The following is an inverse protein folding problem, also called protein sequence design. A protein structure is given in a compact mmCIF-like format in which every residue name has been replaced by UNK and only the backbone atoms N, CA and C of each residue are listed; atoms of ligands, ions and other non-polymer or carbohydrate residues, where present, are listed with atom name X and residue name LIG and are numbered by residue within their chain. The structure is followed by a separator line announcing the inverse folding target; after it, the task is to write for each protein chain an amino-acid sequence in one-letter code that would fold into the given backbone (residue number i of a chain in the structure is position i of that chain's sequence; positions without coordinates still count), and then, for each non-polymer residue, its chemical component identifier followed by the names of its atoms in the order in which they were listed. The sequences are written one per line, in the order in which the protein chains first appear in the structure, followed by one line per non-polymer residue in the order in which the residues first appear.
data_IF_226227584858
#
_entry.id   IF_226227584858
#
_cell.length_a   1.000
_cell.length_b   1.000
_cell.length_c   1.000
_cell.angle_alpha   90.00
_cell.angle_beta   90.00
_cell.angle_gamma   90.00
#
_symmetry.space_group_name_H-M   'P 1'
#
loop_
_entity.id
_entity.type
_entity.pdbx_description
1 polymer ?
#
# COMPACT_ATOMS: atom_id res chain seq x y z
N UNK A 1 5.34 26.53 6.26
CA UNK A 1 6.27 25.59 5.17
C UNK A 1 5.60 24.33 5.30
N UNK A 2 6.27 23.85 7.11
CA UNK A 2 5.65 22.12 7.34
C UNK A 2 3.52 22.28 7.98
N UNK A 3 3.81 23.41 8.56
CA UNK A 3 2.16 23.28 9.26
C UNK A 3 1.58 24.17 8.04
N UNK A 4 1.87 25.02 7.20
CA UNK A 4 0.86 25.02 6.02
C UNK A 4 0.61 23.62 5.34
N UNK A 5 1.48 22.83 5.23
CA UNK A 5 1.41 21.42 4.13
C UNK A 5 0.84 20.38 5.12
N UNK A 6 0.14 20.82 6.91
CA UNK A 6 -0.33 20.04 7.30
C UNK A 6 -1.63 20.29 7.55
N UNK A 7 -1.95 21.44 6.90
CA UNK A 7 -3.47 21.83 6.77
C UNK A 7 -3.64 21.32 5.51
N UNK A 8 -3.07 21.91 4.55
CA UNK A 8 -3.43 21.18 3.55
C UNK A 8 -3.92 19.92 3.94
N UNK A 9 -2.76 19.08 3.86
CA UNK A 9 -2.96 17.69 3.95
C UNK A 9 -4.29 17.39 4.94
N UNK A 10 -4.86 18.02 6.01
CA UNK A 10 -5.85 17.78 6.83
C UNK A 10 -6.89 18.17 6.21
N UNK A 11 -6.95 19.40 5.36
CA UNK A 11 -8.34 19.68 4.78
C UNK A 11 -8.27 19.28 2.83
N UNK A 12 -7.36 18.42 2.28
CA UNK A 12 -7.73 17.94 1.23
C UNK A 12 -8.35 16.19 1.33
N UNK A 13 -9.49 16.71 0.44
CA UNK A 13 -10.16 15.16 -0.60
C UNK A 13 -8.98 14.27 -0.81
N UNK A 14 -8.10 15.02 -1.99
CA UNK A 14 -7.56 14.33 -2.54
C UNK A 14 -6.17 13.41 -1.79
N UNK A 15 -5.87 12.26 -2.33
CA UNK A 15 -5.09 11.24 -1.41
C UNK A 15 -5.44 10.66 -0.07
N UNK A 16 -7.32 10.73 0.20
CA UNK A 16 -7.49 10.07 1.26
C UNK A 16 -7.24 9.20 1.74
N UNK A 17 -6.93 8.07 0.91
CA UNK A 17 -6.41 7.02 1.14
C UNK A 17 -4.66 6.65 2.01
N UNK A 18 -4.57 7.32 0.98
CA UNK A 18 -2.74 7.49 2.12
C UNK A 18 -3.03 8.39 3.43
N UNK A 19 -3.75 9.19 3.30
CA UNK A 19 -4.01 10.28 4.54
C UNK A 19 -4.71 8.86 5.89
N UNK A 20 -5.22 8.30 5.40
CA UNK A 20 -5.63 7.43 6.75
C UNK A 20 -4.44 6.46 7.30
N UNK A 21 -3.19 6.11 6.44
CA UNK A 21 -2.11 5.81 6.87
C UNK A 21 -1.34 6.08 7.35
N UNK A 22 -1.12 7.54 6.79
CA UNK A 22 0.60 8.79 7.46
C UNK A 22 -0.55 9.85 7.38
N UNK A 23 -1.42 10.22 8.61
CA UNK A 23 -2.12 11.07 8.72
C UNK A 23 -1.29 12.37 9.16
N UNK A 24 0.28 12.00 9.72
CA UNK A 24 1.03 13.14 10.09
C UNK A 24 1.66 12.89 9.45
N UNK A 25 2.42 14.27 8.57
CA UNK A 25 3.55 14.79 7.86
C UNK A 25 4.81 14.73 8.95
N UNK A 26 5.98 14.14 8.52
CA UNK A 26 7.33 13.87 9.29
C UNK A 26 8.31 13.83 7.86
N UNK A 27 9.22 14.94 8.76
CA UNK A 27 10.60 14.52 7.76
C UNK A 27 11.55 13.56 7.87
N UNK A 28 11.19 13.27 8.95
CA UNK A 28 11.75 11.68 9.06
C UNK A 28 11.66 10.60 8.31
N UNK A 29 12.79 9.98 7.08
CA UNK A 29 12.41 9.01 6.42
C UNK A 29 12.00 7.74 6.74
N UNK A 30 11.01 7.24 6.10
CA UNK A 30 9.86 6.40 6.34
C UNK A 30 10.54 5.03 5.63
N UNK A 31 11.17 3.63 6.07
CA UNK A 31 11.72 2.90 6.26
C UNK A 31 10.99 1.65 4.88
N UNK A 32 9.83 1.76 4.41
CA UNK A 32 9.14 1.19 3.66
C UNK A 32 9.26 0.02 2.17
N UNK A 33 9.16 -0.86 2.37
CA UNK A 33 9.11 -2.04 1.04
C UNK A 33 8.62 -1.22 -0.08
N UNK A 34 9.34 -1.23 -1.34
CA UNK A 34 8.43 -1.12 -2.63
C UNK A 34 7.47 -1.61 -2.70
N UNK A 35 6.91 -2.81 -2.48
CA UNK A 35 5.68 -3.10 -2.17
C UNK A 35 4.44 -2.62 -1.45
N UNK A 36 5.14 -2.50 -0.30
CA UNK A 36 4.50 -1.84 1.17
C UNK A 36 3.84 -0.36 0.43
N UNK A 37 4.70 0.42 -0.08
CA UNK A 37 4.35 1.47 -0.86
C UNK A 37 3.32 1.80 -2.31
N UNK A 38 3.63 0.77 -2.84
CA UNK A 38 2.53 0.43 -3.97
C UNK A 38 1.42 -0.06 -3.11
N UNK A 39 1.12 -1.10 -2.07
CA UNK A 39 -0.09 -1.24 -1.79
C UNK A 39 -0.83 -0.07 -1.14
N UNK A 40 -0.31 0.37 -0.22
CA UNK A 40 -0.85 1.53 0.47
C UNK A 40 -1.15 2.98 -0.11
N UNK A 41 -0.45 3.24 -0.95
CA UNK A 41 -1.06 4.47 -1.94
C UNK A 41 -1.97 4.04 -2.85
N UNK A 42 -1.39 2.43 -3.17
CA UNK A 42 -2.74 2.32 -4.58
C UNK A 42 -1.95 2.45 -5.61
N UNK A 43 -1.03 3.27 -5.42
CA UNK A 43 0.13 3.48 -6.78
C UNK A 43 0.88 2.57 -7.18
N UNK A 44 0.86 2.33 -9.14
CA UNK A 44 0.95 1.21 -9.53
C UNK A 44 0.75 0.72 -10.42
N UNK A 45 1.27 -0.42 -11.43
CA UNK A 45 1.01 -1.67 -12.32
C UNK A 45 -0.37 -2.18 -11.74
N UNK A 46 -1.22 -1.77 -11.21
CA UNK A 46 -2.42 -2.04 -10.61
C UNK A 46 -3.93 -2.06 -11.74
N UNK A 47 -4.28 -3.24 -12.47
CA UNK A 47 -5.12 -2.45 -13.04
C UNK A 47 -6.25 -1.73 -13.02
N UNK A 48 -6.80 -1.95 -11.77
CA UNK A 48 -7.92 -0.87 -11.60
C UNK A 48 -7.09 0.55 -11.31
N UNK A 49 -6.08 0.68 -10.92
CA UNK A 49 -5.64 2.29 -10.97
C UNK A 49 -5.38 2.28 -12.47
N UNK A 50 -4.63 1.66 -13.18
CA UNK A 50 -4.79 1.73 -14.64
C UNK A 50 -5.72 2.48 -15.36
N UNK A 51 -6.75 1.32 -14.93
CA UNK A 51 -8.50 1.69 -15.55
C UNK A 51 -8.75 3.46 -15.10
N UNK A 52 -8.70 3.75 -13.65
CA UNK A 52 -8.96 4.98 -13.88
C UNK A 52 -7.99 6.31 -14.50
N UNK A 53 -7.06 5.86 -14.74
CA UNK A 53 -6.52 6.93 -15.30
C UNK A 53 -6.79 6.48 -17.06
N UNK A 54 -7.60 6.15 -17.55
CA UNK A 54 -7.51 5.46 -18.87
C UNK A 54 -6.42 4.86 -19.52
N UNK A 55 -5.50 4.60 -19.03
CA UNK A 55 -4.45 3.67 -19.67
C UNK A 55 -4.67 2.18 -19.64
N UNK A 56 -5.65 1.39 -19.36
CA UNK A 56 -5.91 -0.06 -19.16
C UNK A 56 -7.16 -0.01 -19.78
N UNK A 57 -7.29 -1.15 -20.60
CA UNK A 57 -8.92 -1.13 -21.02
C UNK A 57 -9.92 -1.74 -20.15
N UNK A 58 -8.93 -2.56 -18.98
CA UNK A 58 -10.11 -3.64 -18.12
C UNK A 58 -9.65 -3.21 -16.75
N UNK A 59 -10.16 -3.40 -15.46
CA UNK A 59 -9.67 -3.26 -14.05
C UNK A 59 -9.27 -5.01 -13.63
N UNK A 60 -9.46 -5.73 -14.46
CA UNK A 60 -9.20 -7.11 -14.34
C UNK A 60 -7.38 -7.55 -13.91
N UNK A 61 -7.50 -8.26 -12.82
CA UNK A 61 -6.03 -9.13 -12.52
C UNK A 61 -5.81 -10.33 -14.02
N UNK A 62 -4.14 -10.38 -14.10
CA UNK A 62 -3.89 -10.81 -14.92
C UNK A 62 -4.01 -12.44 -14.12
N UNK A 63 -4.21 -12.68 -13.26
CA UNK A 63 -4.45 -14.05 -12.48
C UNK A 63 -6.61 -14.19 -12.32
N UNK A 64 -7.22 -13.68 -13.18
CA UNK A 64 -8.32 -14.14 -13.93
C UNK A 64 -9.55 -13.34 -12.82
N UNK A 65 -9.13 -12.88 -11.63
CA UNK A 65 -10.08 -11.77 -10.59
C UNK A 65 -10.45 -10.47 -11.77
N UNK A 66 -11.66 -10.22 -11.43
CA UNK A 66 -12.71 -8.62 -12.21
C UNK A 66 -11.85 -7.64 -11.43
N UNK A 67 -11.28 -7.71 -10.31
CA UNK A 67 -11.21 -6.79 -9.42
C UNK A 67 -9.32 -6.30 -9.07
N UNK A 68 -8.63 -6.45 -10.12
CA UNK A 68 -6.89 -5.95 -9.89
C UNK A 68 -6.90 -4.93 -9.06
N UNK A 69 -7.30 -4.79 -8.11
CA UNK A 69 -6.51 -3.74 -6.43
C UNK A 69 -5.82 -4.03 -6.01
N UNK A 70 -5.22 -2.68 -5.76
CA UNK A 70 -3.42 -3.45 -4.86
C UNK A 70 -4.09 -4.12 -3.68
N UNK A 71 -5.36 -4.19 -2.96
CA UNK A 71 -5.55 -4.96 -1.83
C UNK A 71 -5.42 -6.63 -2.12
N UNK A 72 -6.41 -6.87 -3.52
CA UNK A 72 -6.05 -7.78 -4.14
C UNK A 72 -4.95 -8.33 -4.30
N UNK A 73 -4.18 -7.80 -4.64
CA UNK A 73 -2.39 -8.01 -4.80
C UNK A 73 -1.69 -8.34 -3.55
N UNK A 74 -2.17 -7.51 -2.59
CA UNK A 74 -1.76 -7.43 -1.15
C UNK A 74 -2.04 -8.83 -0.55
N UNK A 75 -3.25 -9.86 -0.67
CA UNK A 75 -4.06 -10.50 0.35
C UNK A 75 -4.19 -11.85 -0.37
N UNK A 76 -4.64 -11.92 -1.56
CA UNK A 76 -5.36 -12.91 -2.68
C UNK A 76 -4.63 -13.17 -4.02
N UNK A 77 -4.34 -12.55 -4.91
CA UNK A 77 -3.18 -12.85 -5.81
C UNK A 77 -2.35 -13.75 -5.90
N UNK A 78 -2.54 -14.62 -6.29
CA UNK A 78 -1.68 -16.11 -7.05
C UNK A 78 -0.54 -15.52 -7.49
N UNK A 79 -0.41 -14.05 -8.19
CA UNK A 79 1.18 -13.69 -8.80
C UNK A 79 1.97 -12.98 -7.94
N UNK A 80 1.40 -12.90 -6.72
CA UNK A 80 1.65 -12.17 -5.36
C UNK A 80 2.20 -12.75 -3.97
N UNK A 81 1.62 -14.16 -3.92
CA UNK A 81 1.78 -15.17 -3.02
C UNK A 81 2.84 -14.92 -2.01
N UNK A 82 4.36 -15.05 -2.95
CA UNK A 82 5.05 -14.96 -1.92
C UNK A 82 5.67 -13.66 -0.96
N UNK A 83 4.79 -12.85 -1.24
CA UNK A 83 4.89 -11.51 -0.31
C UNK A 83 3.28 -11.10 -0.22
N UNK A 84 2.42 -12.16 -0.19
CA UNK A 84 1.00 -11.79 0.69
C UNK A 84 1.24 -11.29 2.09
N UNK A 85 0.62 -10.63 2.70
CA UNK A 85 0.04 -9.82 4.35
C UNK A 85 -0.91 -10.66 4.52
N UNK A 86 -1.22 -10.89 5.79
CA UNK A 86 -2.07 -11.74 6.30
C UNK A 86 -3.57 -11.36 6.32
N UNK A 87 -4.39 -11.62 5.61
CA UNK A 87 -5.71 -10.88 5.84
C UNK A 87 -6.03 -11.34 6.69
N UNK A 88 -7.10 -9.64 6.91
CA UNK A 88 -7.88 -9.93 8.02
C UNK A 88 -9.64 -9.30 7.71
N UNK A 89 -10.30 -9.59 8.13
CA UNK A 89 -11.77 -9.06 7.51
C UNK A 89 -11.36 -7.69 6.98
N UNK A 90 -12.18 -7.52 5.49
CA UNK A 90 -12.39 -6.50 4.80
C UNK A 90 -12.72 -4.61 5.87
N UNK A 91 -13.67 -5.45 6.33
CA UNK A 91 -14.17 -4.34 7.67
C UNK A 91 -12.56 -3.48 8.53
N UNK A 92 -12.17 -4.25 8.58
CA UNK A 92 -10.48 -3.77 9.24
C UNK A 92 -9.76 -3.41 8.90
N UNK A 93 -9.77 -3.20 7.06
CA UNK A 93 -8.28 -2.55 5.86
C UNK A 93 -7.83 -1.38 6.82
N UNK A 94 -8.63 -0.24 6.60
CA UNK A 94 -8.11 0.70 7.27
C UNK A 94 -7.38 0.93 8.45
N UNK A 95 -8.02 0.00 9.48
CA UNK A 95 -7.29 -0.33 10.59
C UNK A 95 -5.98 -1.11 10.94
N UNK A 96 -6.23 -2.07 9.53
CA UNK A 96 -4.53 -2.82 9.47
C UNK A 96 -3.75 -1.54 8.72
N UNK A 97 -4.17 -0.94 7.92
CA UNK A 97 -3.14 -0.39 7.51
C UNK A 97 -2.60 0.32 8.17
N UNK A 98 -3.01 1.42 9.47
CA UNK A 98 -2.70 2.17 10.24
C UNK A 98 -1.44 1.17 10.89
N UNK A 99 -2.18 0.42 11.55
CA UNK A 99 -1.04 -0.92 12.62
C UNK A 99 0.22 -1.51 12.08
N UNK A 100 -0.34 -1.67 10.39
CA UNK A 100 1.47 -2.33 9.69
C UNK A 100 1.89 -0.59 9.64
N UNK A 101 1.58 0.86 9.17
CA UNK A 101 2.02 1.54 9.01
C UNK A 101 3.01 2.17 10.69
N UNK A 102 1.97 1.84 11.98
CA UNK A 102 2.90 2.38 12.88
C UNK A 102 3.79 1.71 13.40
N UNK A 103 3.87 0.02 13.70
CA UNK A 103 4.60 -1.01 13.49
C UNK A 103 5.97 -0.96 13.10
N UNK A 104 7.04 -0.53 13.79
CA UNK A 104 8.39 -0.09 12.88
C UNK A 104 9.04 -1.84 13.39
N UNK A 105 8.50 -2.74 14.06
CA UNK A 105 9.29 -3.78 14.49
C UNK A 105 8.46 -4.85 13.21
N UNK A 106 7.48 -4.79 12.63
CA UNK A 106 6.78 -5.58 11.33
C UNK A 106 7.76 -5.46 9.74
N UNK A 107 8.06 -3.60 9.96
CA UNK A 107 8.87 -3.66 8.63
C UNK A 107 10.36 -4.00 8.84
N UNK A 108 11.26 -4.34 9.66
CA UNK A 108 11.86 -4.75 10.43
C UNK A 108 12.65 -6.46 10.10
N UNK A 109 12.27 -6.55 8.59
CA UNK A 109 12.82 -8.17 8.24
C UNK A 109 13.99 -8.46 8.05
N UNK A 110 15.38 -8.14 8.75
CA UNK A 110 16.18 -8.01 8.11
C UNK A 110 16.66 -9.41 7.11
N UNK A 111 16.78 -8.94 5.74
CA UNK A 111 17.29 -9.71 4.96
C UNK A 111 18.49 -10.76 5.84
N UNK A 112 18.32 -11.47 6.03
CA UNK A 112 19.73 -12.75 6.46
C UNK A 112 20.22 -13.17 4.91
N UNK A 113 21.05 -12.56 4.73
CA UNK A 113 21.85 -13.08 3.84
C UNK A 113 22.66 -14.17 3.94
N UNK A 114 21.90 -15.04 3.91
CA UNK A 114 22.70 -16.53 3.92
C UNK A 114 23.88 -16.39 2.61
N UNK A 115 24.60 -15.91 3.22
CA UNK A 115 26.13 -15.80 2.08
C UNK A 115 26.53 -17.23 2.14
N UNK A 116 26.76 -18.47 1.38
CA UNK A 116 26.90 -19.49 1.20
C UNK A 116 28.48 -19.58 0.97
N UNK A 117 29.06 -19.86 2.00
CA UNK A 117 30.97 -20.30 1.86
C UNK A 117 31.03 -21.39 0.88
#
# INVERSE_FOLDING_TARGET
MMEDWRSDWEDEDTGRSTFNILPTISTQPCFWKKQEILFFTGHGPFPSYLKRFNLASTANCPCGNTNGTPWHYATECILSASFHMTKLAQKHELIWFRNVSSNKSSRLKNPTISRSS
#
